data_IF_505091451464
#
_entry.id   IF_505091451464
#
_cell.length_a   1.000
_cell.length_b   1.000
_cell.length_c   1.000
_cell.angle_alpha   90.00
_cell.angle_beta   90.00
_cell.angle_gamma   90.00
#
_symmetry.space_group_name_H-M   'P 1'
#
loop_
_entity.id
_entity.type
_entity.pdbx_description
1 polymer ?
#
# COMPACT_ATOMS: atom_id res chain seq x y z
N UNK A 1 -36.95 -40.88 26.77
CA UNK A 1 -37.19 -40.08 25.28
C UNK A 1 -36.11 -39.07 25.24
N UNK A 2 -35.17 -38.57 25.09
CA UNK A 2 -34.08 -38.64 24.16
C UNK A 2 -34.82 -37.85 23.16
N UNK A 3 -34.56 -36.14 23.53
CA UNK A 3 -33.99 -35.36 22.44
C UNK A 3 -33.22 -34.38 22.73
N UNK A 4 -31.44 -34.65 22.97
CA UNK A 4 -30.38 -33.94 23.12
C UNK A 4 -30.24 -33.30 21.32
N UNK A 5 -30.82 -32.18 21.00
CA UNK A 5 -29.93 -31.95 19.62
C UNK A 5 -28.75 -31.55 19.58
N UNK A 6 -27.91 -32.25 19.02
CA UNK A 6 -26.72 -32.69 18.68
C UNK A 6 -26.69 -31.23 17.43
N UNK A 7 -26.41 -29.95 17.74
CA UNK A 7 -26.20 -29.32 16.88
C UNK A 7 -25.00 -30.16 16.00
N UNK A 8 -25.26 -30.69 14.77
CA UNK A 8 -23.54 -30.62 14.47
C UNK A 8 -22.67 -29.32 14.21
N UNK A 9 -22.00 -29.72 15.03
CA UNK A 9 -21.05 -28.44 14.50
C UNK A 9 -20.45 -28.66 13.47
N UNK A 10 -20.84 -27.49 12.25
CA UNK A 10 -20.33 -27.18 10.89
C UNK A 10 -18.98 -27.19 10.99
N UNK A 11 -18.14 -28.62 10.34
CA UNK A 11 -16.57 -28.99 11.10
C UNK A 11 -16.51 -28.93 9.19
N UNK A 12 -16.82 -28.30 8.83
CA UNK A 12 -16.16 -27.58 7.05
C UNK A 12 -14.86 -27.11 7.19
N UNK A 13 -13.87 -26.79 6.12
CA UNK A 13 -12.61 -26.43 6.55
C UNK A 13 -12.98 -24.71 6.38
N UNK A 14 -14.36 -24.27 6.07
CA UNK A 14 -13.95 -22.95 6.19
C UNK A 14 -13.92 -22.43 7.16
N UNK A 15 -14.31 -23.14 8.25
CA UNK A 15 -14.04 -22.55 9.67
C UNK A 15 -13.05 -22.71 10.65
N UNK A 16 -11.70 -23.11 9.51
CA UNK A 16 -10.67 -23.73 10.38
C UNK A 16 -9.58 -22.87 11.27
N UNK A 17 -9.81 -21.33 10.09
CA UNK A 17 -9.17 -20.52 11.36
C UNK A 17 -10.20 -19.95 12.43
N UNK A 18 -11.12 -20.11 12.41
CA UNK A 18 -11.98 -19.60 13.35
C UNK A 18 -12.14 -20.62 14.60
N UNK A 19 -11.41 -21.88 14.70
CA UNK A 19 -11.44 -23.17 15.70
C UNK A 19 -10.47 -22.35 16.50
N UNK A 20 -10.96 -21.95 18.27
CA UNK A 20 -9.78 -22.03 19.17
C UNK A 20 -9.19 -23.18 19.58
N UNK A 21 -8.14 -23.28 20.35
CA UNK A 21 -7.80 -24.17 20.89
C UNK A 21 -8.16 -25.67 21.77
N UNK A 22 -9.49 -24.76 22.43
CA UNK A 22 -10.52 -25.59 23.18
C UNK A 22 -11.16 -26.46 22.86
N UNK A 23 -11.69 -25.72 21.13
CA UNK A 23 -12.57 -26.30 20.17
C UNK A 23 -12.28 -27.91 19.39
N UNK A 24 -10.52 -27.57 18.82
CA UNK A 24 -9.83 -28.54 18.07
C UNK A 24 -9.46 -29.38 19.62
N UNK A 25 -9.09 -29.25 20.45
CA UNK A 25 -8.74 -30.44 21.72
C UNK A 25 -9.87 -31.21 22.06
N UNK A 26 -11.07 -30.84 21.70
CA UNK A 26 -12.52 -31.80 22.41
C UNK A 26 -11.90 -33.37 21.70
N UNK A 27 -12.40 -34.16 22.60
CA UNK A 27 -12.48 -35.53 22.23
C UNK A 27 -13.46 -35.86 20.80
N UNK A 28 -14.17 -34.98 20.82
CA UNK A 28 -14.89 -35.58 19.62
C UNK A 28 -14.76 -34.92 18.51
N UNK A 29 -13.66 -34.33 18.10
CA UNK A 29 -13.34 -33.65 17.19
C UNK A 29 -11.68 -34.06 17.06
N UNK A 30 -10.38 -33.35 17.20
CA UNK A 30 -9.19 -33.39 16.86
C UNK A 30 -8.13 -34.67 18.82
N UNK A 31 -9.16 -34.16 19.66
CA UNK A 31 -8.54 -34.40 20.76
C UNK A 31 -7.13 -33.66 21.25
N UNK A 32 -6.87 -33.93 22.79
CA UNK A 32 -6.16 -32.91 23.27
C UNK A 32 -4.91 -32.88 22.43
N UNK A 33 -3.99 -33.46 21.85
CA UNK A 33 -2.63 -34.15 21.39
C UNK A 33 -2.72 -33.65 19.33
N UNK A 34 -3.65 -34.04 18.78
CA UNK A 34 -3.39 -33.14 17.57
C UNK A 34 -4.16 -32.23 17.53
N UNK A 35 -5.31 -31.57 18.18
CA UNK A 35 -5.96 -30.54 18.29
C UNK A 35 -4.69 -29.45 18.44
N UNK A 36 -4.00 -29.64 19.71
CA UNK A 36 -2.96 -28.63 20.11
C UNK A 36 -2.17 -28.63 18.59
N UNK A 37 -1.22 -29.90 18.38
CA UNK A 37 -0.39 -29.73 16.87
C UNK A 37 -1.23 -29.43 15.95
N UNK A 38 -2.45 -29.65 15.42
CA UNK A 38 -3.08 -28.44 14.49
C UNK A 38 -3.17 -27.19 14.50
N UNK A 39 -3.34 -26.66 15.89
CA UNK A 39 -3.69 -25.19 16.17
C UNK A 39 -2.17 -24.63 15.78
N UNK A 40 -1.19 -25.04 16.12
CA UNK A 40 0.36 -24.60 16.23
C UNK A 40 1.01 -24.96 14.58
N UNK A 41 -0.07 -25.62 13.57
CA UNK A 41 0.10 -25.56 12.44
C UNK A 41 -0.41 -25.33 11.34
N UNK A 42 -1.68 -24.77 11.89
CA UNK A 42 -2.69 -24.17 10.30
C UNK A 42 -2.65 -23.29 9.88
N UNK A 43 -1.81 -22.61 10.08
CA UNK A 43 -1.18 -21.67 9.29
C UNK A 43 -0.61 -22.07 8.21
N UNK A 44 -0.48 -23.47 8.26
CA UNK A 44 0.33 -24.28 6.75
C UNK A 44 -0.93 -24.62 5.67
N UNK A 45 -1.94 -24.46 6.41
CA UNK A 45 -3.12 -24.84 5.74
C UNK A 45 -4.16 -23.61 4.94
N UNK A 46 -4.13 -22.80 5.96
CA UNK A 46 -4.84 -21.51 5.49
C UNK A 46 -4.25 -19.98 5.61
N UNK A 47 -4.05 -19.77 3.84
CA UNK A 47 -3.49 -18.54 4.16
C UNK A 47 -4.66 -17.07 4.13
N UNK A 48 -4.25 -16.22 4.67
CA UNK A 48 -5.00 -15.07 5.58
C UNK A 48 -5.77 -14.87 4.39
N UNK A 49 -7.02 -13.88 5.01
CA UNK A 49 -7.87 -13.66 3.71
C UNK A 49 -7.19 -11.71 4.11
N UNK A 50 -7.26 -10.96 2.56
CA UNK A 50 -6.85 -9.63 2.63
C UNK A 50 -8.44 -9.03 2.39
N UNK A 51 -8.49 -8.03 3.23
CA UNK A 51 -9.59 -7.42 3.24
C UNK A 51 -9.44 -5.97 2.64
N UNK A 52 -9.96 -5.57 2.33
CA UNK A 52 -9.70 -3.76 1.26
C UNK A 52 -9.76 -3.10 2.84
N UNK A 53 -9.04 -1.85 2.51
CA UNK A 53 -8.95 -0.85 3.34
C UNK A 53 -8.36 -1.78 5.27
N UNK A 54 -8.06 -2.82 4.94
CA UNK A 54 -7.82 -3.59 6.71
C UNK A 54 -6.27 -3.38 6.93
N UNK A 55 -6.18 -3.27 8.15
CA UNK A 55 -4.71 -3.61 9.02
C UNK A 55 -4.76 -4.97 9.47
N UNK A 56 -3.74 -5.20 9.68
CA UNK A 56 -3.91 -6.84 10.03
C UNK A 56 -2.30 -7.30 10.75
N UNK A 57 -2.68 -7.48 11.56
CA UNK A 57 -1.20 -8.17 12.65
C UNK A 57 -1.52 -9.43 12.44
N UNK A 58 -0.54 -10.00 12.59
CA UNK A 58 -0.48 -11.55 13.08
C UNK A 58 0.78 -11.94 13.30
N UNK A 59 1.19 -12.97 14.07
CA UNK A 59 2.00 -13.72 14.72
C UNK A 59 2.88 -14.27 13.21
N UNK A 60 4.54 -14.65 13.80
CA UNK A 60 4.78 -15.31 12.64
C UNK A 60 4.42 -16.53 12.19
N UNK A 61 4.75 -17.20 11.24
CA UNK A 61 4.33 -18.26 10.65
C UNK A 61 2.70 -18.35 9.90
N UNK A 62 2.03 -17.25 9.80
CA UNK A 62 0.74 -17.36 8.74
C UNK A 62 1.51 -16.73 7.19
N UNK A 63 0.63 -16.71 6.72
CA UNK A 63 0.85 -17.15 5.18
C UNK A 63 0.02 -16.00 4.54
N UNK A 64 0.57 -15.16 3.64
CA UNK A 64 -0.43 -14.34 2.35
C UNK A 64 -0.70 -15.60 1.44
N UNK A 65 -1.80 -14.75 0.91
CA UNK A 65 -2.43 -15.99 -0.20
C UNK A 65 -2.57 -15.75 -1.40
N UNK A 66 -0.63 -15.51 -1.92
CA UNK A 66 -0.57 -15.21 -3.08
C UNK A 66 -0.15 -16.67 -3.84
N UNK A 67 -0.10 -16.90 -4.57
CA UNK A 67 -0.08 -18.25 -6.02
C UNK A 67 1.78 -18.07 -6.16
N UNK A 68 2.24 -19.15 -5.73
CA UNK A 68 3.67 -19.55 -5.48
C UNK A 68 4.33 -19.38 -7.24
N UNK A 69 5.31 -18.90 -7.71
CA UNK A 69 5.91 -18.79 -8.78
C UNK A 69 5.54 -17.46 -9.52
N UNK A 70 4.04 -16.91 -9.26
CA UNK A 70 3.67 -15.92 -10.03
C UNK A 70 4.07 -14.09 -9.49
N UNK A 71 5.45 -14.15 -8.46
CA UNK A 71 5.67 -13.45 -8.22
C UNK A 71 6.86 -12.74 -8.91
N UNK A 72 6.94 -11.23 -9.25
CA UNK A 72 7.22 -10.69 -9.75
C UNK A 72 8.10 -9.52 -9.44
N UNK A 73 9.51 -9.37 -9.99
CA UNK A 73 10.39 -8.04 -8.89
C UNK A 73 9.49 -6.37 -9.99
N UNK A 74 9.23 -5.97 -9.53
CA UNK A 74 8.65 -4.66 -10.08
C UNK A 74 9.65 -3.52 -9.55
N UNK A 75 10.37 -3.54 -8.55
CA UNK A 75 11.47 -2.27 -8.54
C UNK A 75 12.17 -2.97 -7.27
N UNK A 76 13.13 -2.22 -6.58
CA UNK A 76 13.84 -2.37 -5.57
C UNK A 76 14.55 -0.52 -4.96
N UNK A 77 13.94 -0.19 -3.96
CA UNK A 77 14.33 1.02 -3.70
C UNK A 77 14.81 1.12 -2.35
N UNK A 78 15.09 1.95 -1.75
CA UNK A 78 15.98 2.13 -1.02
C UNK A 78 15.20 1.62 1.05
N UNK A 79 13.73 1.61 0.53
CA UNK A 79 12.42 1.76 1.58
C UNK A 79 12.53 0.23 1.98
N UNK A 80 12.63 -0.62 0.92
CA UNK A 80 12.03 -2.10 0.56
C UNK A 80 12.26 -2.49 -0.69
N UNK A 81 11.33 -3.79 -0.79
CA UNK A 81 11.45 -4.63 -2.22
C UNK A 81 9.81 -4.46 -2.82
N UNK A 82 9.74 -4.27 -3.86
CA UNK A 82 8.32 -4.12 -4.88
C UNK A 82 8.20 -5.27 -5.60
N UNK A 83 7.62 -5.82 -4.83
CA UNK A 83 6.81 -7.28 -5.98
C UNK A 83 5.50 -6.97 -7.24
N UNK A 84 5.18 -7.55 -7.95
CA UNK A 84 3.71 -8.17 -8.47
C UNK A 84 3.68 -9.11 -7.69
N UNK A 85 2.39 -9.55 -6.91
CA UNK A 85 2.11 -10.42 -6.11
C UNK A 85 0.34 -10.86 -6.92
N UNK A 86 -0.10 -11.84 -7.11
CA UNK A 86 -1.27 -12.35 -7.47
C UNK A 86 -1.93 -13.20 -6.01
N UNK A 87 -2.92 -12.05 -5.57
CA UNK A 87 -3.99 -12.71 -4.56
C UNK A 87 -4.82 -13.71 -4.99
N UNK A 88 -5.03 -15.50 -4.39
CA UNK A 88 -5.72 -16.51 -5.35
C UNK A 88 -7.05 -16.10 -4.94
N UNK A 89 -7.78 -16.43 -5.68
CA UNK A 89 -9.33 -16.49 -5.79
C UNK A 89 -9.67 -16.67 -4.47
N UNK A 90 -11.11 -15.83 -4.21
CA UNK A 90 -11.68 -16.02 -3.26
C UNK A 90 -10.69 -15.64 -1.42
N UNK A 91 -9.56 -15.40 -1.44
CA UNK A 91 -9.07 -14.71 -0.41
C UNK A 91 -8.37 -12.87 -0.52
N UNK A 92 -9.46 -12.37 -1.42
CA UNK A 92 -9.78 -10.88 -1.52
C UNK A 92 -11.23 -10.05 -1.22
N UNK A 93 -10.93 -9.60 -0.51
CA UNK A 93 -12.79 -8.95 0.26
C UNK A 93 -12.58 -7.15 0.11
N UNK A 94 -13.55 -6.78 -1.08
CA UNK A 94 -13.63 -5.49 -1.69
C UNK A 94 -15.03 -4.93 -1.16
N UNK A 95 -15.57 -3.77 -0.02
CA UNK A 95 -16.81 -3.20 -0.05
C UNK A 95 -17.61 -4.93 0.56
N UNK A 96 -16.55 -5.68 1.29
CA UNK A 96 -17.75 -6.60 1.95
C UNK A 96 -17.83 -7.87 1.06
N UNK A 97 -17.56 -7.51 -0.34
CA UNK A 97 -17.83 -8.51 -1.41
C UNK A 97 -16.37 -9.63 -2.01
N UNK A 98 -16.76 -10.63 -1.52
CA UNK A 98 -15.67 -11.87 -1.70
C UNK A 98 -15.18 -11.91 -3.43
N UNK A 99 -14.16 -11.58 -3.56
CA UNK A 99 -13.60 -11.42 -5.52
C UNK A 99 -13.59 -13.15 -5.54
N UNK A 100 -14.66 -14.00 -6.65
CA UNK A 100 -13.76 -15.05 -7.04
C UNK A 100 -13.15 -15.51 -7.81
N UNK A 101 -12.21 -14.50 -8.30
CA UNK A 101 -11.03 -14.79 -9.15
C UNK A 101 -9.81 -14.49 -8.40
N UNK A 102 -8.73 -14.56 -8.93
CA UNK A 102 -7.38 -14.02 -8.34
C UNK A 102 -7.33 -12.47 -9.06
N UNK A 103 -6.74 -11.55 -7.94
CA UNK A 103 -6.31 -10.37 -8.02
C UNK A 103 -4.71 -10.19 -8.21
N UNK A 104 -4.20 -9.52 -8.69
CA UNK A 104 -2.78 -9.03 -8.93
C UNK A 104 -3.00 -7.98 -8.26
N UNK A 105 -1.77 -7.64 -7.31
CA UNK A 105 -1.10 -6.16 -6.60
C UNK A 105 0.39 -5.93 -6.86
N UNK A 106 0.90 -4.68 -5.87
CA UNK A 106 2.12 -4.12 -5.84
C UNK A 106 2.06 -4.76 -4.35
N UNK A 107 3.29 -4.97 -3.98
CA UNK A 107 3.58 -5.64 -2.50
C UNK A 107 5.04 -5.11 -2.85
N UNK A 108 4.71 -3.88 -1.25
CA UNK A 108 6.14 -3.19 -0.80
C UNK A 108 5.98 -4.19 0.22
N UNK A 109 7.51 -4.56 0.66
CA UNK A 109 8.11 -5.19 1.59
C UNK A 109 9.00 -4.37 2.44
N UNK A 110 8.78 -4.09 3.67
CA UNK A 110 9.74 -3.16 3.74
C UNK A 110 10.93 -3.94 5.02
N UNK A 111 11.91 -3.48 4.87
CA UNK A 111 13.70 -4.04 5.07
C UNK A 111 13.54 -3.69 7.04
N UNK A 112 12.68 -2.16 6.99
CA UNK A 112 12.62 -1.86 8.48
C UNK A 112 11.38 -1.60 8.99
N UNK A 113 10.93 -1.73 9.90
CA UNK A 113 9.59 -0.76 10.60
C UNK A 113 9.65 -0.03 11.35
N UNK A 114 10.54 1.28 11.29
CA UNK A 114 10.68 2.84 11.35
C UNK A 114 10.02 3.17 9.78
N UNK A 115 10.73 2.74 8.97
CA UNK A 115 10.30 2.81 7.44
C UNK A 115 8.68 2.59 7.08
N UNK A 116 8.51 1.45 7.43
CA UNK A 116 7.42 1.15 7.43
C UNK A 116 6.04 1.67 8.49
N UNK A 117 6.41 2.62 9.13
CA UNK A 117 5.50 3.25 10.47
C UNK A 117 5.38 4.54 9.78
N UNK A 118 6.73 5.29 9.07
CA UNK A 118 6.39 6.44 8.81
C UNK A 118 5.61 6.47 7.18
N UNK A 119 5.84 5.36 6.44
CA UNK A 119 5.00 5.54 5.00
C UNK A 119 3.58 5.37 5.29
N UNK A 120 3.44 4.51 6.49
CA UNK A 120 1.53 4.19 6.76
C UNK A 120 1.09 5.12 7.80
N UNK A 121 1.73 6.20 8.43
CA UNK A 121 1.62 7.43 9.00
C UNK A 121 0.90 7.89 8.00
N UNK A 122 1.84 8.49 6.56
CA UNK A 122 1.46 9.44 5.70
C UNK A 122 0.43 8.96 4.84
N UNK A 123 0.22 7.82 4.83
CA UNK A 123 -0.52 7.02 3.52
C UNK A 123 -1.96 7.03 4.60
N UNK A 124 -2.09 6.86 5.58
CA UNK A 124 -3.34 7.31 6.66
C UNK A 124 -3.55 8.27 6.32
N UNK A 125 -2.70 9.92 7.04
CA UNK A 125 -3.01 10.64 6.71
C UNK A 125 -4.14 11.57 5.29
N UNK A 126 -3.30 10.61 4.43
CA UNK A 126 -3.87 10.69 2.80
C UNK A 126 -5.20 10.02 2.45
N UNK A 127 -5.26 9.47 3.63
CA UNK A 127 -6.19 8.76 3.21
C UNK A 127 -7.92 9.01 4.15
N UNK A 128 -7.33 9.56 5.31
CA UNK A 128 -8.29 10.05 5.63
C UNK A 128 -8.64 11.57 5.84
N UNK A 129 -7.90 12.38 4.97
CA UNK A 129 -7.95 13.82 4.55
C UNK A 129 -9.65 13.98 3.76
N UNK A 130 -10.69 14.69 4.20
CA UNK A 130 -11.67 15.10 3.19
C UNK A 130 -11.21 15.46 2.21
N UNK A 131 -12.19 14.71 0.90
CA UNK A 131 -11.68 15.63 -0.09
C UNK A 131 -10.75 14.23 -0.66
N UNK A 132 -10.51 13.17 -0.47
CA UNK A 132 -9.54 12.51 -1.19
C UNK A 132 -9.00 12.43 -2.45
N UNK A 133 -7.93 13.07 -3.02
CA UNK A 133 -7.30 13.00 -5.07
C UNK A 133 -7.22 11.78 -5.43
N UNK A 134 -8.17 11.67 -6.35
CA UNK A 134 -7.96 10.41 -7.02
C UNK A 134 -7.02 9.83 -8.07
N UNK A 135 -5.87 10.91 -7.86
CA UNK A 135 -4.40 10.95 -8.62
C UNK A 135 -3.39 10.63 -7.42
N UNK A 136 -3.46 10.35 -5.96
CA UNK A 136 -2.87 10.13 -5.32
C UNK A 136 -3.08 8.44 -5.30
N UNK A 137 -1.61 7.26 -5.26
CA UNK A 137 -2.31 6.06 -5.21
C UNK A 137 -2.35 5.86 -3.55
N UNK A 138 -3.27 4.91 -3.04
CA UNK A 138 -3.90 4.81 -1.78
C UNK A 138 -3.23 3.16 -1.57
N UNK A 139 -3.15 2.56 -0.20
CA UNK A 139 -3.29 1.03 -0.20
C UNK A 139 -3.76 0.26 -0.56
N UNK A 140 -4.54 -0.81 -0.74
CA UNK A 140 -5.11 -2.05 -0.58
C UNK A 140 -5.59 -2.38 0.89
N UNK A 141 -4.16 -2.46 1.47
CA UNK A 141 -4.73 -3.34 2.75
C UNK A 141 -2.91 -3.29 3.41
N UNK A 142 -3.04 -3.26 4.51
CA UNK A 142 -1.21 -3.06 5.36
C UNK A 142 -1.56 -4.41 6.43
N UNK A 143 -0.55 -4.98 6.21
CA UNK A 143 -0.02 -6.81 6.64
C UNK A 143 1.00 -6.44 7.33
N UNK A 144 1.40 -6.93 8.68
CA UNK A 144 2.55 -7.39 9.74
C UNK A 144 2.37 -8.63 9.51
N UNK A 145 2.87 -9.66 9.57
CA UNK A 145 3.32 -10.87 9.57
C UNK A 145 4.94 -11.02 10.36
N UNK A 146 4.51 -11.79 12.12
CA UNK A 146 6.20 -11.20 12.60
C UNK A 146 6.65 -9.87 12.60
N UNK A 147 7.98 -10.46 11.76
CA UNK A 147 8.95 -9.25 11.54
C UNK A 147 8.63 -8.59 10.07
N UNK A 148 7.76 -9.28 9.23
CA UNK A 148 7.45 -8.38 7.85
C UNK A 148 6.33 -7.52 7.60
N UNK A 149 6.65 -6.43 6.93
CA UNK A 149 6.10 -5.12 7.14
C UNK A 149 5.71 -5.56 5.86
N UNK A 150 4.60 -4.92 5.19
CA UNK A 150 3.72 -5.40 3.91
C UNK A 150 2.53 -4.23 3.77
N UNK A 151 2.83 -3.42 2.60
CA UNK A 151 1.78 -2.13 2.36
C UNK A 151 1.21 -3.27 0.79
N UNK A 152 0.03 -3.49 0.63
CA UNK A 152 -0.43 -3.79 -0.48
C UNK A 152 -1.06 -2.56 -1.29
N UNK A 153 -0.69 -2.48 -2.78
CA UNK A 153 -1.45 -1.09 -3.43
C UNK A 153 -1.84 -1.68 -5.17
N UNK A 154 -2.91 -1.19 -5.60
CA UNK A 154 -3.26 -1.50 -6.50
C UNK A 154 -1.80 -1.68 -7.47
N UNK A 155 -1.91 -2.81 -8.87
CA UNK A 155 -1.38 -2.76 -9.52
C UNK A 155 -1.20 -1.99 -10.23
N UNK A 156 0.01 -1.15 -10.92
CA UNK A 156 0.35 0.00 -11.87
C UNK A 156 0.67 -1.07 -13.12
N UNK A 157 0.72 -0.46 -14.08
CA UNK A 157 1.20 -0.67 -15.14
C UNK A 157 2.67 -0.72 -15.74
N UNK A 158 3.09 0.71 -15.52
CA UNK A 158 4.42 1.05 -15.59
C UNK A 158 4.58 2.09 -14.52
N UNK A 159 5.43 2.89 -14.50
CA UNK A 159 5.91 4.48 -13.59
C UNK A 159 5.77 5.20 -15.16
N UNK A 160 6.06 6.22 -14.91
CA UNK A 160 5.87 7.61 -15.72
C UNK A 160 7.26 7.59 -16.65
N UNK A 161 8.44 7.21 -15.51
CA UNK A 161 9.73 7.06 -16.46
C UNK A 161 9.79 6.31 -17.55
N UNK A 162 9.59 4.75 -17.25
CA UNK A 162 9.31 3.63 -17.90
C UNK A 162 8.11 4.02 -19.34
N UNK A 163 7.07 5.29 -19.21
CA UNK A 163 6.41 5.82 -20.03
C UNK A 163 6.83 6.65 -20.91
N UNK A 164 7.61 7.44 -20.28
CA UNK A 164 8.53 8.73 -21.09
C UNK A 164 9.61 7.92 -22.10
N UNK A 165 10.18 6.57 -21.68
CA UNK A 165 10.91 5.92 -22.55
C UNK A 165 10.39 5.15 -23.34
N UNK A 166 8.58 5.30 -23.98
CA UNK A 166 8.30 4.75 -24.85
C UNK A 166 7.57 3.38 -24.73
N UNK A 167 8.03 3.07 -23.76
CA UNK A 167 7.38 1.41 -23.36
C UNK A 167 6.08 1.39 -23.59
N UNK A 168 4.67 2.16 -23.39
CA UNK A 168 2.94 1.93 -23.65
C UNK A 168 2.96 2.76 -25.09
N UNK A 169 3.30 3.55 -25.47
CA UNK A 169 3.28 4.70 -26.79
C UNK A 169 4.83 5.78 -26.75
N UNK A 170 4.98 5.40 -28.05
CA UNK A 170 5.66 6.68 -28.17
C UNK A 170 5.65 8.17 -28.04
N UNK A 171 6.47 8.96 -27.05
CA UNK A 171 5.54 10.17 -27.03
C UNK A 171 5.27 10.98 -27.70
N UNK A 172 5.79 11.21 -28.94
CA UNK A 172 5.65 11.63 -30.47
C UNK A 172 4.18 11.09 -30.96
N UNK A 173 3.57 10.62 -30.40
CA UNK A 173 2.19 9.52 -31.28
C UNK A 173 1.32 9.48 -29.24
N UNK A 174 1.56 10.27 -28.53
CA UNK A 174 0.61 10.38 -27.44
C UNK A 174 -0.28 11.76 -27.77
N UNK A 175 -1.38 11.97 -27.83
CA UNK A 175 -2.53 13.47 -27.62
C UNK A 175 -1.86 14.39 -26.85
N UNK A 176 -1.42 15.42 -27.44
CA UNK A 176 -1.11 16.40 -26.43
C UNK A 176 -2.04 16.99 -25.32
N UNK A 177 -3.47 16.99 -25.65
CA UNK A 177 -4.27 17.15 -25.04
C UNK A 177 -4.70 15.84 -23.36
N UNK A 178 -4.43 15.08 -24.29
CA UNK A 178 -4.84 14.02 -23.16
C UNK A 178 -3.21 13.81 -22.23
N UNK A 179 -2.21 14.57 -22.90
CA UNK A 179 -1.06 14.98 -21.67
C UNK A 179 -1.08 16.35 -21.12
N UNK A 180 -1.70 17.07 -21.56
CA UNK A 180 -1.75 18.33 -20.64
C UNK A 180 -2.93 17.87 -19.36
N UNK A 181 -4.12 17.17 -19.79
CA UNK A 181 -4.89 16.95 -18.76
C UNK A 181 -4.61 15.79 -17.72
N UNK A 182 -2.94 15.23 -17.42
CA UNK A 182 -2.40 14.23 -16.81
C UNK A 182 -1.96 14.98 -16.05
N UNK A 183 -0.88 16.19 -16.83
CA UNK A 183 -0.20 16.96 -16.03
C UNK A 183 -1.22 18.37 -15.04
N UNK A 184 -2.15 18.88 -15.78
CA UNK A 184 -3.00 19.15 -14.99
C UNK A 184 -3.56 18.50 -13.68
N UNK A 185 -3.79 17.18 -13.91
CA UNK A 185 -4.17 16.32 -12.67
C UNK A 185 -3.25 15.90 -12.06
N UNK A 186 -2.11 15.93 -12.17
CA UNK A 186 -1.30 15.73 -11.24
C UNK A 186 -0.37 17.07 -10.14
N UNK A 187 -0.67 17.80 -11.14
CA UNK A 187 -0.69 19.44 -10.72
C UNK A 187 -1.62 19.65 -9.34
N UNK A 188 -3.18 19.07 -9.80
CA UNK A 188 -4.37 19.12 -8.61
C UNK A 188 -3.84 18.32 -7.88
N UNK A 189 -2.88 17.34 -7.84
CA UNK A 189 -2.94 16.44 -6.92
C UNK A 189 -1.84 16.77 -5.94
N UNK A 190 -0.85 17.34 -6.43
CA UNK A 190 0.33 18.12 -5.97
C UNK A 190 -0.38 19.08 -4.79
N UNK A 191 -1.44 20.28 -5.43
CA UNK A 191 -1.88 21.26 -4.64
C UNK A 191 -2.51 20.60 -3.54
N UNK A 192 -3.53 19.44 -3.75
CA UNK A 192 -4.29 18.57 -2.41
C UNK A 192 -3.43 18.32 -1.71
N UNK A 193 -2.01 17.62 -1.67
CA UNK A 193 -1.57 17.49 -0.96
C UNK A 193 -0.63 18.76 0.01
N UNK A 194 0.06 19.92 -0.92
CA UNK A 194 0.39 20.99 -0.10
C UNK A 194 -0.88 21.69 0.85
N UNK A 195 -1.95 21.92 0.54
CA UNK A 195 -3.09 22.45 0.57
C UNK A 195 -4.45 22.43 1.16
N UNK A 196 -4.80 20.91 0.88
CA UNK A 196 -6.13 19.85 0.08
C UNK A 196 -6.00 19.44 1.82
N UNK A 197 -5.21 18.71 2.49
CA UNK A 197 -5.22 17.57 3.72
C UNK A 197 -6.32 18.19 4.93
N UNK A 198 -6.24 19.28 4.90
CA UNK A 198 -7.34 20.02 6.07
C UNK A 198 -6.88 21.15 6.67
N UNK A 199 -7.32 21.57 7.46
CA UNK A 199 -7.16 23.04 8.30
C UNK A 199 -5.78 22.75 8.66
N UNK A 200 -4.68 23.36 9.07
CA UNK A 200 -3.69 23.39 9.15
C UNK A 200 -2.87 22.61 8.74
N UNK A 201 -3.11 21.78 7.99
CA UNK A 201 -2.19 20.27 7.77
C UNK A 201 -0.91 20.89 6.51
N UNK A 202 -0.13 20.57 6.63
CA UNK A 202 0.48 20.73 5.02
C UNK A 202 1.41 19.39 4.82
N UNK A 203 1.33 18.92 3.64
CA UNK A 203 2.35 17.86 2.95
C UNK A 203 3.37 18.66 2.10
N UNK A 204 4.29 17.72 2.11
CA UNK A 204 5.07 17.82 0.95
C UNK A 204 5.64 16.41 0.17
N UNK A 205 5.98 16.00 -0.94
CA UNK A 205 5.87 14.72 -1.28
C UNK A 205 7.94 14.68 -0.85
N UNK A 206 8.36 15.22 -1.19
CA UNK A 206 10.01 15.12 -0.96
C UNK A 206 10.51 14.82 -2.17
N UNK A 207 10.39 13.45 -2.94
CA UNK A 207 10.98 12.63 -4.09
C UNK A 207 10.04 12.53 -5.16
N UNK A 208 9.66 13.65 -5.63
CA UNK A 208 8.89 13.19 -6.52
C UNK A 208 9.73 13.47 -8.09
N UNK A 209 9.29 12.26 -8.57
CA UNK A 209 10.39 12.21 -10.22
C UNK A 209 9.36 10.90 -10.87
N UNK A 210 9.50 11.20 -12.28
CA UNK A 210 8.72 10.04 -13.21
C UNK A 210 8.85 8.43 -12.27
N UNK A 211 9.82 7.79 -12.07
CA UNK A 211 9.55 7.08 -11.05
C UNK A 211 8.80 6.72 -9.75
N UNK A 212 8.02 7.94 -9.35
CA UNK A 212 7.39 7.52 -8.39
C UNK A 212 5.97 8.96 -8.66
N UNK A 213 5.60 8.14 -10.21
CA UNK A 213 4.66 8.44 -10.88
C UNK A 213 4.00 7.28 -11.22
N UNK A 214 3.00 6.65 -10.97
CA UNK A 214 2.60 5.01 -11.92
C UNK A 214 1.02 5.53 -13.07
N UNK A 215 1.51 4.65 -13.82
CA UNK A 215 0.56 4.89 -14.78
C UNK A 215 -0.47 3.38 -14.83
N UNK A 216 -1.82 3.44 -14.51
CA UNK A 216 -2.69 3.23 -14.78
C UNK A 216 -3.59 3.07 -16.02
N UNK A 217 -4.18 2.35 -16.86
CA UNK A 217 -4.86 1.90 -18.05
C UNK A 217 -6.27 1.96 -16.66
N UNK A 218 -6.94 3.10 -17.77
CA UNK A 218 -8.27 2.72 -18.24
C UNK A 218 -9.18 1.37 -18.40
N UNK A 219 -10.25 1.04 -17.57
CA UNK A 219 -10.73 -0.23 -18.37
C UNK A 219 -11.82 -0.19 -19.31
N UNK A 220 -11.27 0.71 -20.05
CA UNK A 220 -12.27 1.69 -21.26
C UNK A 220 -12.05 0.87 -22.18
N UNK A 221 -12.98 0.19 -23.30
CA UNK A 221 -12.81 -0.35 -24.63
C UNK A 221 -12.52 0.27 -26.11
N UNK A 222 -11.97 1.50 -25.33
CA UNK A 222 -11.86 2.20 -26.76
C UNK A 222 -10.67 1.76 -27.50
N UNK A 223 -10.90 1.87 -28.95
CA UNK A 223 -9.26 1.31 -29.70
C UNK A 223 -8.62 2.37 -29.94
N UNK A 224 -8.54 3.59 -29.02
CA UNK A 224 -7.25 4.39 -29.29
C UNK A 224 -6.12 3.95 -28.27
N UNK A 225 -4.84 4.30 -28.67
CA UNK A 225 -3.80 3.68 -27.90
C UNK A 225 -4.24 5.35 -26.24
N UNK A 226 -4.31 4.37 -25.21
CA UNK A 226 -4.47 5.70 -24.06
C UNK A 226 -3.27 6.00 -23.17
N UNK A 227 -2.85 7.19 -22.75
CA UNK A 227 -1.66 7.25 -21.94
C UNK A 227 -1.68 6.90 -20.42
N UNK A 228 -3.17 6.22 -20.07
CA UNK A 228 -3.53 5.78 -18.97
C UNK A 228 -3.61 7.13 -18.07
N UNK A 229 -3.55 6.90 -16.65
CA UNK A 229 -3.91 7.67 -15.48
C UNK A 229 -2.73 7.66 -14.55
N UNK A 230 -2.40 8.70 -14.16
CA UNK A 230 -1.24 8.92 -14.16
C UNK A 230 -1.47 9.61 -12.32
N UNK A 231 -0.51 8.85 -11.21
CA UNK A 231 -1.05 8.86 -10.13
C UNK A 231 0.37 8.81 -9.13
N UNK A 232 0.54 9.24 -8.38
CA UNK A 232 1.58 10.15 -7.59
C UNK A 232 1.65 8.50 -6.09
N UNK A 233 2.79 8.56 -5.90
CA UNK A 233 3.05 7.13 -5.20
C UNK A 233 4.41 7.28 -4.54
N UNK A 234 4.67 6.38 -3.38
CA UNK A 234 5.90 6.21 -2.68
C UNK A 234 6.28 7.40 -1.55
N UNK A 235 4.84 7.46 -0.24
CA UNK A 235 4.97 8.57 0.67
C UNK A 235 5.68 7.97 1.72
N UNK A 236 7.13 7.73 1.61
CA UNK A 236 7.81 7.03 2.34
C UNK A 236 8.71 8.24 2.70
N UNK A 237 8.94 9.08 2.44
CA UNK A 237 9.40 10.53 2.12
C UNK A 237 8.44 11.42 2.52
N UNK A 238 7.84 11.52 2.24
CA UNK A 238 6.77 12.56 2.53
C UNK A 238 6.71 13.52 3.81
N UNK A 239 6.59 14.61 4.18
CA UNK A 239 6.40 15.37 5.39
C UNK A 239 5.27 15.51 5.27
N UNK A 240 4.50 15.45 6.07
CA UNK A 240 2.98 15.69 6.87
C UNK A 240 3.30 15.96 8.01
N UNK A 241 3.03 17.58 8.38
CA UNK A 241 2.96 18.15 9.22
C UNK A 241 1.51 19.08 9.69
N UNK A 242 1.10 18.64 10.98
CA UNK A 242 0.03 19.90 11.25
C UNK A 242 0.69 21.17 11.84
N UNK A 243 0.43 22.21 11.60
CA UNK A 243 0.47 23.72 11.86
C UNK A 243 -0.41 24.24 13.09
N UNK A 244 0.26 23.54 14.46
CA UNK A 244 -0.52 24.04 16.04
C UNK A 244 -0.20 25.02 16.08
N UNK A 245 -0.71 25.92 16.39
CA UNK A 245 -0.49 27.28 17.43
C UNK A 245 -0.41 26.57 18.67
N UNK A 246 1.14 26.43 18.59
CA UNK A 246 2.12 26.34 20.29
C UNK A 246 1.05 25.96 20.97
N UNK A 247 1.01 24.58 20.99
CA UNK A 247 0.49 23.40 21.64
C UNK A 247 0.17 22.37 21.69
N UNK A 248 0.15 20.84 21.26
CA UNK A 248 -0.95 20.06 21.04
C UNK A 248 -0.43 18.50 19.91
N UNK A 249 0.75 18.70 19.97
CA UNK A 249 1.91 17.50 19.65
C UNK A 249 1.56 16.39 18.49
N UNK A 250 0.73 16.68 17.61
CA UNK A 250 0.27 15.95 16.85
C UNK A 250 0.88 16.27 14.86
N UNK A 251 2.27 16.06 15.42
CA UNK A 251 3.01 16.55 14.04
C UNK A 251 3.97 15.44 14.56
N UNK A 252 4.30 14.89 13.08
CA UNK A 252 5.67 14.32 13.36
C UNK A 252 6.61 14.93 13.45
N UNK A 253 7.30 13.75 14.68
CA UNK A 253 8.63 14.49 15.77
C UNK A 253 9.55 15.41 14.69
N UNK A 254 10.47 16.55 15.50
CA UNK A 254 11.21 17.48 14.35
C UNK A 254 12.68 16.46 13.81
N UNK A 255 12.27 15.08 14.65
CA UNK A 255 13.63 14.30 14.59
C UNK A 255 13.49 13.65 13.06
N UNK A 256 12.15 13.15 12.71
CA UNK A 256 11.38 12.80 11.30
C UNK A 256 11.83 13.40 10.51
N UNK A 257 11.76 14.56 10.67
CA UNK A 257 11.93 15.75 9.36
C UNK A 257 13.19 16.10 9.29
N UNK A 258 14.09 16.16 10.26
CA UNK A 258 16.13 16.13 10.48
C UNK A 258 16.16 14.68 9.96
N UNK A 259 15.55 13.50 9.74
CA UNK A 259 15.78 12.09 9.28
C UNK A 259 15.83 12.05 7.66
N UNK A 260 14.70 13.00 7.54
CA UNK A 260 14.43 12.89 6.08
C UNK A 260 14.62 13.80 5.04
N UNK A 261 15.82 14.81 5.96
CA UNK A 261 16.61 15.89 5.09
C UNK A 261 18.13 15.24 4.96
N UNK A 262 18.08 14.99 5.97
CA UNK A 262 19.61 13.67 6.06
C UNK A 262 19.79 12.92 4.60
N UNK A 263 18.55 11.70 4.79
CA UNK A 263 18.49 11.15 3.67
C UNK A 263 18.17 11.65 2.64
N UNK A 264 17.67 12.57 2.06
CA UNK A 264 17.19 13.49 0.84
C UNK A 264 18.80 14.21 0.57
N UNK A 265 19.47 14.63 1.19
CA UNK A 265 21.04 14.94 1.05
C UNK A 265 22.11 13.94 0.29
N UNK A 266 21.71 12.86 1.19
CA UNK A 266 22.59 11.62 0.64
C UNK A 266 21.79 10.98 -1.19
N UNK A 267 20.94 11.73 -1.24
CA UNK A 267 19.76 11.08 -3.18
C UNK A 267 20.10 11.95 -3.48
N UNK A 268 21.30 13.29 -3.78
CA UNK A 268 21.35 14.00 -4.95
C UNK A 268 20.93 13.23 -5.95
N UNK A 269 19.98 13.74 -6.79
CA UNK A 269 19.46 14.15 -8.11
C UNK A 269 19.49 14.79 -8.82
N UNK A 270 18.51 15.26 -10.35
CA UNK A 270 17.75 15.26 -11.07
C UNK A 270 16.63 16.23 -11.10
N UNK A 271 15.87 15.95 -9.84
CA UNK A 271 14.89 15.96 -9.26
C UNK A 271 15.09 16.77 -8.31
N UNK A 272 16.44 17.24 -7.64
CA UNK A 272 16.32 17.45 -6.26
C UNK A 272 16.24 19.05 -6.71
N UNK A 273 15.47 20.12 -5.91
CA UNK A 273 15.38 21.58 -6.10
C UNK A 273 16.70 22.33 -5.21
N UNK A 274 17.33 23.22 -5.61
CA UNK A 274 18.47 23.78 -4.83
C UNK A 274 18.61 24.25 -3.41
N UNK A 275 17.26 24.72 -2.87
CA UNK A 275 17.62 24.54 -1.45
C UNK A 275 17.70 23.25 -0.54
N UNK A 276 17.32 21.97 -0.94
CA UNK A 276 17.53 20.97 -0.09
C UNK A 276 19.16 20.61 -0.48
N UNK A 277 19.20 20.61 -1.78
CA UNK A 277 21.00 20.73 -2.00
C UNK A 277 22.21 21.20 -0.94
N UNK A 278 21.90 22.84 -1.16
CA UNK A 278 22.20 23.59 -0.43
C UNK A 278 21.50 23.90 1.55
N UNK A 279 20.56 22.80 1.63
CA UNK A 279 20.55 22.82 3.33
C UNK A 279 19.80 23.94 3.95
N UNK A 280 19.12 24.72 2.94
CA UNK A 280 18.48 25.75 3.22
C UNK A 280 16.87 25.19 3.54
N UNK A 281 16.99 23.79 3.53
CA UNK A 281 15.06 24.00 3.62
C UNK A 281 14.18 22.70 3.21
N UNK A 282 13.23 21.93 3.14
CA UNK A 282 12.70 21.24 2.44
C UNK A 282 11.31 22.32 2.50
N UNK A 283 10.27 22.46 1.40
CA UNK A 283 9.40 22.81 1.60
C UNK A 283 8.20 22.58 0.31
N UNK A 284 7.10 22.80 0.24
CA UNK A 284 6.31 22.90 -0.57
C UNK A 284 7.15 23.01 -1.91
N UNK A 285 8.09 24.27 -1.96
CA UNK A 285 8.21 24.64 -3.42
C UNK A 285 9.52 23.88 -3.82
N UNK A 286 9.82 22.67 -2.84
CA UNK A 286 11.01 21.72 -3.45
C UNK A 286 10.18 20.54 -4.06
N UNK A 287 9.02 20.38 -4.46
CA UNK A 287 8.37 19.81 -5.03
C UNK A 287 8.01 20.00 -6.45
N UNK A 288 8.37 21.05 -6.66
CA UNK A 288 7.29 22.24 -7.53
C UNK A 288 8.67 22.87 -8.82
#
# INVERSE_FOLDING_TARGET
>A
MLFSTLRKLDRTDRHIPEYDLQSLQKDNFLGPGAGSRFYDNRYIFCPIDIVEDGNLKLEDGWRLPFLAGRSEACGSGGFGKVTKEVIAARHYRSKGVLHSTEKSVARKLFKSKPDYERELFNLRVLRECDGQNARIVLPLATITIGSQFNILFPLAKMDLDRFLEGELLPPAKCDMNELLEELISLAGALAHLHSGLGYNIHGCHTDLKPANILVYMKQDTSPRPQIGKWMITDFGLSIISCVERRGGGDGLPMESVTETMTQLQRMRGPYQAPGVCHGLGISRSSDI
#
